data_IF_364666968356
#
_entry.id   IF_364666968356
#
_cell.length_a   1.000
_cell.length_b   1.000
_cell.length_c   1.000
_cell.angle_alpha   90.00
_cell.angle_beta   90.00
_cell.angle_gamma   90.00
#
_symmetry.space_group_name_H-M   'P 1'
#
loop_
_entity.id
_entity.type
_entity.pdbx_description
1 polymer ?
#
# COMPACT_ATOMS: atom_id res chain seq x y z
N UNK A 1 -46.90 7.47 -38.11
CA UNK A 1 -46.02 7.98 -38.30
C UNK A 1 -45.81 8.30 -36.88
N UNK A 2 -44.83 7.13 -36.34
CA UNK A 2 -44.04 7.12 -35.21
C UNK A 2 -43.00 8.03 -34.81
N UNK A 3 -42.95 9.38 -33.94
CA UNK A 3 -42.07 10.40 -33.48
C UNK A 3 -41.77 9.73 -31.78
N UNK A 4 -40.81 9.50 -31.66
CA UNK A 4 -40.17 8.88 -30.56
C UNK A 4 -39.31 10.11 -30.03
N UNK A 5 -40.00 10.55 -29.26
CA UNK A 5 -39.27 11.64 -28.18
C UNK A 5 -38.22 11.38 -27.14
N UNK A 6 -36.75 10.89 -27.68
CA UNK A 6 -36.04 11.07 -26.24
C UNK A 6 -35.25 12.26 -26.17
N UNK A 7 -35.92 12.62 -24.64
CA UNK A 7 -35.67 13.88 -24.00
C UNK A 7 -33.84 13.14 -23.63
N UNK A 8 -33.01 13.85 -24.48
CA UNK A 8 -31.84 13.83 -23.46
C UNK A 8 -31.59 15.48 -22.90
N UNK A 9 -31.58 15.81 -21.76
CA UNK A 9 -30.68 16.76 -21.01
C UNK A 9 -30.64 16.89 -19.48
N UNK A 10 -28.53 16.73 -19.38
CA UNK A 10 -28.09 17.25 -18.70
C UNK A 10 -28.73 17.16 -17.44
N UNK A 11 -27.89 16.62 -16.51
CA UNK A 11 -27.62 16.88 -15.14
C UNK A 11 -26.26 17.40 -15.00
N UNK A 12 -26.52 18.69 -14.61
CA UNK A 12 -25.23 19.15 -14.04
C UNK A 12 -24.86 18.84 -12.47
N UNK A 13 -23.63 18.69 -12.91
CA UNK A 13 -22.92 18.36 -11.34
C UNK A 13 -21.79 19.72 -11.58
N UNK A 14 -21.83 20.27 -10.64
CA UNK A 14 -20.98 21.87 -10.14
C UNK A 14 -20.11 21.22 -10.07
N UNK A 15 -18.74 20.57 -10.48
CA UNK A 15 -17.27 20.75 -9.90
C UNK A 15 -16.99 22.09 -9.31
N UNK A 16 -16.84 22.10 -7.96
CA UNK A 16 -16.53 23.92 -8.01
C UNK A 16 -14.74 23.21 -7.67
N UNK A 17 -14.58 24.05 -9.05
CA UNK A 17 -12.59 24.32 -9.39
C UNK A 17 -11.94 24.73 -8.54
N UNK A 18 -11.09 24.37 -8.41
CA UNK A 18 -9.59 24.26 -7.67
C UNK A 18 -9.56 26.08 -8.12
N UNK A 19 -9.89 26.61 -6.60
CA UNK A 19 -8.85 27.79 -5.92
C UNK A 19 -7.68 27.73 -6.44
N UNK A 20 -6.96 28.01 -7.53
CA UNK A 20 -6.10 28.50 -7.72
C UNK A 20 -5.48 29.74 -7.28
N UNK A 21 -4.83 29.65 -6.48
CA UNK A 21 -3.65 31.28 -5.59
C UNK A 21 -2.29 30.82 -5.68
N UNK A 22 -1.61 30.85 -7.48
CA UNK A 22 -0.28 31.62 -7.51
C UNK A 22 0.08 32.64 -6.23
N UNK A 23 0.77 32.74 -5.44
CA UNK A 23 1.81 33.77 -4.70
C UNK A 23 2.89 33.23 -4.80
N UNK A 24 3.71 33.87 -5.59
CA UNK A 24 4.70 34.39 -5.84
C UNK A 24 5.22 35.75 -4.58
N UNK A 25 6.23 35.50 -3.74
CA UNK A 25 6.41 36.45 -2.95
C UNK A 25 8.02 35.94 -2.35
N UNK A 26 9.20 36.54 -3.10
CA UNK A 26 10.42 36.55 -2.88
C UNK A 26 10.74 37.09 -1.57
N UNK A 27 11.09 36.49 -0.39
CA UNK A 27 11.84 37.41 0.97
C UNK A 27 12.82 36.63 1.41
N UNK A 28 13.73 37.69 1.56
CA UNK A 28 15.35 37.09 2.29
C UNK A 28 14.98 37.19 3.45
N UNK A 29 16.07 35.45 4.31
CA UNK A 29 16.77 35.96 5.79
C UNK A 29 17.78 35.43 6.12
N UNK A 30 18.30 35.76 7.06
CA UNK A 30 19.84 35.11 6.91
C UNK A 30 20.39 34.03 8.07
N UNK A 31 21.41 33.59 7.65
CA UNK A 31 22.26 32.96 8.50
C UNK A 31 22.57 33.31 10.11
N UNK A 32 22.63 32.02 10.75
CA UNK A 32 23.26 32.39 11.68
C UNK A 32 23.09 30.28 12.00
N UNK A 33 24.86 29.63 12.10
CA UNK A 33 24.77 28.53 12.35
C UNK A 33 26.06 28.55 13.47
N UNK A 34 25.71 27.81 14.85
CA UNK A 34 26.82 27.61 15.58
C UNK A 34 27.63 25.93 15.36
N UNK A 35 28.47 26.23 15.63
CA UNK A 35 29.52 24.60 15.25
C UNK A 35 29.77 24.44 16.07
N UNK A 36 29.82 22.93 16.48
CA UNK A 36 30.44 22.05 17.31
C UNK A 36 31.25 21.22 16.60
N UNK A 37 32.58 21.65 16.46
CA UNK A 37 33.62 20.37 16.70
C UNK A 37 33.95 20.00 17.71
N UNK A 38 33.56 18.42 17.80
CA UNK A 38 35.03 18.00 18.33
C UNK A 38 35.14 16.09 18.25
N UNK A 39 36.01 15.92 17.76
CA UNK A 39 36.20 14.26 17.79
C UNK A 39 36.48 14.03 19.32
N UNK A 40 36.27 12.40 19.45
CA UNK A 40 37.19 11.08 19.81
C UNK A 40 36.47 10.49 20.83
N UNK A 41 36.92 8.99 20.80
CA UNK A 41 37.40 8.09 21.04
C UNK A 41 37.16 7.75 22.71
N UNK A 42 36.44 6.43 23.15
CA UNK A 42 36.97 5.55 23.67
C UNK A 42 36.56 4.48 24.21
N UNK A 43 36.51 2.92 23.69
CA UNK A 43 36.88 2.05 24.49
C UNK A 43 36.77 2.03 25.78
N UNK A 44 35.55 1.34 26.36
CA UNK A 44 35.87 0.52 27.83
C UNK A 44 34.66 -0.01 28.28
N UNK A 45 34.62 -1.29 28.43
CA UNK A 45 33.72 -1.47 29.25
C UNK A 45 33.61 -1.75 30.95
N UNK A 46 33.08 -2.15 31.90
CA UNK A 46 33.50 -2.77 32.60
C UNK A 46 32.63 -4.16 33.13
N UNK A 47 33.41 -4.49 33.53
CA UNK A 47 32.91 -6.07 34.27
C UNK A 47 32.37 -5.58 35.73
N UNK A 48 31.43 -6.11 36.27
CA UNK A 48 30.90 -5.81 37.51
C UNK A 48 30.64 -7.76 38.07
N UNK A 49 31.24 -8.02 38.78
CA UNK A 49 31.56 -8.89 39.81
C UNK A 49 30.95 -8.94 41.21
N UNK A 50 30.85 -9.86 42.39
CA UNK A 50 29.86 -10.09 43.02
C UNK A 50 30.09 -9.68 44.38
N UNK A 51 28.59 -9.66 45.72
CA UNK A 51 28.97 -10.09 46.89
C UNK A 51 27.57 -9.28 47.61
N UNK A 52 26.54 -10.31 47.69
CA UNK A 52 26.16 -11.07 49.10
C UNK A 52 25.71 -10.07 50.09
N UNK A 53 24.45 -9.67 50.32
CA UNK A 53 24.07 -10.25 52.25
C UNK A 53 23.07 -10.31 52.14
N UNK A 54 21.99 -11.10 52.60
CA UNK A 54 21.13 -11.21 53.51
C UNK A 54 19.43 -10.70 53.33
N UNK A 55 18.34 -11.58 53.56
CA UNK A 55 17.69 -12.41 53.99
C UNK A 55 15.97 -11.82 54.76
N UNK A 56 14.92 -12.88 55.18
CA UNK A 56 14.56 -14.10 54.92
C UNK A 56 12.96 -13.90 54.18
N UNK A 57 11.92 -14.98 54.52
CA UNK A 57 11.27 -15.52 54.25
C UNK A 57 9.38 -14.75 53.99
N UNK A 58 9.13 -15.26 52.75
CA UNK A 58 7.85 -16.11 53.40
C UNK A 58 7.43 -16.71 51.91
N UNK A 59 7.13 -18.39 52.00
CA UNK A 59 6.32 -19.12 51.11
C UNK A 59 5.34 -18.90 51.28
N UNK A 60 3.93 -18.96 50.00
CA UNK A 60 3.10 -19.34 50.27
C UNK A 60 2.40 -20.43 49.38
N UNK A 61 2.69 -21.57 49.57
CA UNK A 61 2.16 -22.66 49.01
C UNK A 61 0.66 -22.74 48.94
N UNK A 62 -0.18 -22.60 47.94
CA UNK A 62 -1.38 -23.46 47.65
C UNK A 62 -1.28 -24.82 46.68
N UNK A 63 -2.58 -25.68 47.25
CA UNK A 63 -2.45 -26.77 46.45
C UNK A 63 -3.35 -26.80 45.38
N UNK A 64 -2.87 -27.27 44.39
CA UNK A 64 -3.34 -28.58 43.86
C UNK A 64 -5.12 -28.42 42.97
N UNK A 65 -5.06 -27.80 41.59
CA UNK A 65 -6.14 -28.63 40.59
C UNK A 65 -5.75 -28.68 39.43
N UNK A 66 -5.63 -29.87 39.08
CA UNK A 66 -5.25 -30.28 37.27
C UNK A 66 -6.68 -29.79 36.61
N UNK A 67 -7.06 -29.22 36.03
CA UNK A 67 -7.71 -28.84 35.00
C UNK A 67 -7.68 -29.66 33.81
N UNK A 68 -7.92 -30.62 33.86
CA UNK A 68 -7.97 -31.38 32.32
C UNK A 68 -8.43 -31.07 30.98
N UNK A 69 -9.25 -30.13 30.56
CA UNK A 69 -10.30 -29.83 29.97
C UNK A 69 -9.85 -28.43 28.93
N UNK A 70 -8.85 -28.11 28.79
CA UNK A 70 -8.49 -26.81 27.36
C UNK A 70 -7.51 -27.75 26.27
N UNK A 71 -7.99 -28.95 25.74
CA UNK A 71 -7.85 -29.76 24.53
C UNK A 71 -7.74 -28.70 23.63
N UNK A 72 -7.54 -27.44 23.35
CA UNK A 72 -7.19 -26.17 22.61
C UNK A 72 -7.26 -27.04 21.54
N UNK A 73 -7.88 -27.59 20.54
CA UNK A 73 -7.88 -27.88 19.25
C UNK A 73 -7.45 -27.12 18.68
N UNK A 74 -6.56 -27.00 18.11
CA UNK A 74 -5.80 -26.02 16.67
C UNK A 74 -7.04 -26.44 15.85
N UNK A 75 -7.47 -26.15 15.09
CA UNK A 75 -8.49 -25.92 13.96
C UNK A 75 -7.66 -25.77 12.80
N UNK A 76 -6.91 -26.61 12.39
CA UNK A 76 -5.75 -26.91 11.18
C UNK A 76 -6.84 -26.45 9.96
N UNK A 77 -7.63 -25.41 10.15
CA UNK A 77 -7.55 -24.50 8.65
C UNK A 77 -6.36 -23.94 8.77
N UNK A 78 -5.43 -24.27 7.88
CA UNK A 78 -4.02 -23.53 7.48
C UNK A 78 -4.41 -23.00 6.16
N UNK A 79 -4.35 -21.42 6.72
CA UNK A 79 -4.84 -20.44 6.23
C UNK A 79 -4.38 -20.73 4.69
N UNK A 80 -5.14 -20.32 3.28
CA UNK A 80 -4.12 -20.22 2.16
C UNK A 80 -3.53 -19.35 2.00
N UNK A 81 -2.37 -19.54 2.02
CA UNK A 81 -0.97 -18.65 1.96
C UNK A 81 -1.08 -17.62 0.08
N UNK A 82 -1.74 -16.98 0.02
CA UNK A 82 -1.46 -16.00 -1.05
C UNK A 82 -0.85 -15.00 -0.86
N UNK A 83 0.42 -14.92 -0.48
CA UNK A 83 1.40 -13.65 0.52
C UNK A 83 2.27 -13.44 -1.71
N UNK A 84 2.79 -14.77 -1.75
CA UNK A 84 3.17 -14.34 -3.14
C UNK A 84 2.96 -13.90 -4.10
N UNK A 85 1.48 -14.04 -4.55
CA UNK A 85 0.79 -13.80 -5.25
C UNK A 85 0.14 -12.42 -5.04
N UNK A 86 0.10 -12.03 -4.50
CA UNK A 86 0.15 -10.45 -3.62
C UNK A 86 1.41 -9.85 -4.55
N UNK A 87 2.23 -10.24 -3.85
CA UNK A 87 3.61 -9.68 -4.13
C UNK A 87 3.99 -9.52 -5.80
N UNK A 88 3.54 -10.84 -6.37
CA UNK A 88 3.58 -10.42 -7.83
C UNK A 88 3.06 -9.78 -8.07
N UNK A 89 1.38 -9.22 -7.77
CA UNK A 89 0.55 -8.41 -8.46
C UNK A 89 0.50 -7.00 -8.23
N UNK A 90 1.98 -6.74 -6.92
CA UNK A 90 2.65 -5.79 -6.57
C UNK A 90 3.55 -5.11 -7.57
N UNK A 91 4.67 -6.16 -7.92
CA UNK A 91 5.56 -6.43 -9.15
C UNK A 91 5.12 -5.64 -10.51
N UNK A 92 4.14 -6.16 -10.64
CA UNK A 92 3.57 -6.03 -11.76
C UNK A 92 1.84 -4.69 -11.88
N UNK A 93 1.76 -4.01 -10.80
CA UNK A 93 1.31 -3.20 -10.41
C UNK A 93 2.56 -2.01 -11.18
N UNK A 94 3.92 -1.76 -10.37
CA UNK A 94 4.75 -1.01 -10.77
C UNK A 94 5.36 -1.00 -11.78
N UNK A 95 5.32 -2.30 -12.71
CA UNK A 95 5.80 -2.48 -14.24
C UNK A 95 4.27 -1.81 -14.92
N UNK A 96 3.44 -2.22 -14.82
CA UNK A 96 2.61 -0.70 -15.12
C UNK A 96 2.38 -0.03 -15.20
N UNK A 97 2.57 0.75 -14.06
CA UNK A 97 2.86 2.65 -14.09
C UNK A 97 4.05 3.11 -14.78
N UNK A 98 4.91 2.38 -14.92
CA UNK A 98 6.53 2.48 -15.48
C UNK A 98 5.77 2.72 -17.32
N UNK A 99 4.86 1.54 -17.51
CA UNK A 99 4.48 1.89 -18.99
C UNK A 99 3.69 2.77 -19.41
N UNK A 100 2.55 3.00 -18.23
CA UNK A 100 1.57 4.34 -18.89
C UNK A 100 2.95 5.88 -18.35
N UNK A 101 3.66 5.67 -17.91
CA UNK A 101 4.60 7.01 -17.77
C UNK A 101 5.32 7.13 -19.31
N UNK A 102 5.77 6.06 -19.88
CA UNK A 102 6.50 5.50 -21.20
C UNK A 102 5.31 6.13 -22.06
N UNK A 103 4.24 5.90 -21.92
CA UNK A 103 3.63 5.66 -23.19
C UNK A 103 2.78 7.89 -22.98
N UNK A 104 2.84 8.16 -21.63
CA UNK A 104 2.58 9.46 -21.21
C UNK A 104 3.89 10.75 -22.28
N UNK A 105 5.31 10.20 -22.17
CA UNK A 105 6.19 10.75 -22.54
C UNK A 105 6.46 11.03 -24.13
N UNK A 106 5.85 9.56 -24.62
CA UNK A 106 5.99 9.43 -25.96
C UNK A 106 4.24 10.14 -26.77
N UNK A 107 3.41 10.81 -26.09
CA UNK A 107 2.72 10.91 -26.65
C UNK A 107 2.58 11.93 -27.67
N UNK A 108 3.43 12.45 -28.45
CA UNK A 108 3.66 13.90 -28.93
C UNK A 108 4.25 12.97 -30.29
N UNK A 109 4.85 11.34 -29.86
CA UNK A 109 5.36 10.89 -31.26
C UNK A 109 4.71 9.95 -31.91
N UNK A 110 5.26 9.36 -32.90
CA UNK A 110 4.89 8.17 -33.61
C UNK A 110 4.51 6.89 -32.80
N UNK A 111 5.31 6.82 -31.89
CA UNK A 111 5.95 5.96 -30.92
C UNK A 111 4.00 5.71 -30.26
N UNK A 112 3.53 6.69 -29.77
CA UNK A 112 2.61 6.37 -28.61
C UNK A 112 1.49 5.38 -29.20
N UNK A 113 1.32 4.71 -30.18
CA UNK A 113 0.19 3.78 -30.51
C UNK A 113 0.71 2.36 -29.83
N UNK A 114 2.00 2.24 -30.13
CA UNK A 114 2.82 0.69 -29.73
C UNK A 114 3.00 1.09 -28.41
N UNK A 115 3.62 2.14 -27.28
CA UNK A 115 3.65 2.50 -25.86
C UNK A 115 2.20 2.53 -25.35
N UNK A 116 1.25 2.73 -25.61
CA UNK A 116 0.23 2.81 -25.18
C UNK A 116 -1.07 1.60 -25.52
N UNK A 117 -0.76 0.64 -26.44
CA UNK A 117 -1.54 -0.54 -26.35
C UNK A 117 -0.31 -1.26 -25.16
N UNK A 118 0.75 -1.31 -25.15
CA UNK A 118 1.98 -2.03 -23.76
C UNK A 118 1.61 -1.88 -22.80
N UNK A 119 0.94 -0.37 -22.52
CA UNK A 119 0.59 0.19 -20.73
C UNK A 119 -0.99 -0.21 -21.22
N UNK A 120 -2.10 -0.49 -21.80
CA UNK A 120 -3.09 -1.58 -21.84
C UNK A 120 -3.23 -2.80 -21.67
N UNK A 121 -2.31 -3.03 -22.16
CA UNK A 121 -2.02 -4.84 -21.74
C UNK A 121 -1.14 -5.13 -20.10
N UNK A 122 -0.11 -4.30 -20.08
CA UNK A 122 0.23 -4.38 -18.38
C UNK A 122 -0.86 -4.09 -17.28
N UNK A 123 -1.84 -3.54 -17.46
CA UNK A 123 -2.58 -2.85 -16.90
C UNK A 123 -3.83 -3.99 -16.88
N UNK A 124 -3.75 -4.64 -18.01
CA UNK A 124 -4.93 -5.85 -18.23
C UNK A 124 -4.38 -7.07 -17.07
N UNK A 125 -3.13 -7.49 -17.86
CA UNK A 125 -2.49 -8.39 -16.45
C UNK A 125 -2.59 -7.96 -15.15
N UNK A 126 -1.97 -6.75 -14.55
CA UNK A 126 -2.37 -6.85 -13.76
C UNK A 126 -4.17 -6.95 -13.10
N UNK A 127 -4.98 -6.68 -13.38
CA UNK A 127 -6.42 -6.95 -13.43
C UNK A 127 -6.99 -8.53 -13.12
N UNK A 128 -6.25 -9.13 -14.33
CA UNK A 128 -6.15 -10.62 -14.43
C UNK A 128 -5.99 -11.30 -13.42
N UNK A 129 -4.49 -11.01 -13.05
CA UNK A 129 -4.16 -11.48 -11.93
C UNK A 129 -5.04 -11.08 -10.44
N UNK A 130 -4.78 -10.17 -10.39
CA UNK A 130 -6.08 -9.54 -9.22
C UNK A 130 -7.40 -10.46 -9.19
N UNK A 131 -8.14 -10.90 -10.57
CA UNK A 131 -9.38 -11.28 -10.72
C UNK A 131 -9.28 -12.74 -10.18
N UNK A 132 -8.41 -13.28 -11.29
CA UNK A 132 -7.78 -14.71 -10.88
C UNK A 132 -7.21 -15.03 -9.39
N UNK A 133 -6.91 -14.16 -8.60
CA UNK A 133 -6.48 -14.31 -6.91
C UNK A 133 -7.85 -14.44 -6.35
N UNK A 134 -9.06 -13.38 -6.71
CA UNK A 134 -10.11 -13.22 -5.98
C UNK A 134 -11.19 -14.43 -6.43
N UNK A 135 -11.12 -14.76 -7.64
CA UNK A 135 -12.00 -15.66 -7.84
C UNK A 135 -11.19 -17.41 -6.84
N UNK A 136 -10.44 -17.63 -6.51
CA UNK A 136 -9.91 -18.76 -6.08
C UNK A 136 -10.46 -18.37 -4.51
N UNK A 137 -10.22 -17.46 -3.98
CA UNK A 137 -10.13 -17.01 -2.09
C UNK A 137 -11.57 -17.63 -1.81
N UNK A 138 -11.40 -17.40 -0.48
CA UNK A 138 -13.07 -17.67 0.51
C UNK A 138 -13.45 -15.75 0.58
N UNK A 139 -14.88 -16.37 0.82
CA UNK A 139 -15.60 -14.64 0.47
C UNK A 139 -14.59 -13.95 1.57
N UNK A 140 -14.36 -14.54 2.61
CA UNK A 140 -14.12 -13.59 3.85
C UNK A 140 -12.56 -13.16 3.37
N UNK A 141 -12.13 -14.10 3.12
CA UNK A 141 -10.36 -13.32 2.83
C UNK A 141 -10.27 -12.60 1.37
N UNK A 142 -11.29 -12.55 0.31
CA UNK A 142 -12.07 -11.72 -0.94
C UNK A 142 -12.28 -10.59 -0.12
N UNK A 143 -12.71 -10.41 0.58
CA UNK A 143 -13.30 -9.12 1.27
C UNK A 143 -12.20 -8.32 1.38
N UNK A 144 -10.96 -8.94 2.20
CA UNK A 144 -9.63 -8.15 2.84
C UNK A 144 -9.20 -7.82 1.81
N UNK A 145 -8.63 -8.91 0.67
CA UNK A 145 -8.09 -8.35 -0.47
C UNK A 145 -7.98 -7.18 -1.53
N UNK A 146 -10.08 -7.40 -1.30
CA UNK A 146 -10.52 -6.35 -2.06
C UNK A 146 -10.28 -4.44 -1.17
N UNK A 147 -10.41 -4.93 -0.40
CA UNK A 147 -10.13 -3.71 0.85
C UNK A 147 -8.81 -2.93 0.68
N UNK A 148 -7.68 -4.29 0.76
CA UNK A 148 -6.37 -3.50 0.76
C UNK A 148 -5.80 -3.08 -0.96
N UNK A 149 -6.25 -3.83 -2.06
CA UNK A 149 -5.60 -4.07 -2.88
C UNK A 149 -6.77 -3.12 -4.04
N UNK A 150 -8.14 -2.53 -3.71
CA UNK A 150 -9.44 -2.28 -4.11
C UNK A 150 -8.45 -0.45 -5.21
N UNK A 151 -8.44 0.38 -4.19
CA UNK A 151 -8.28 1.40 -4.10
C UNK A 151 -6.93 1.74 -5.29
N UNK A 152 -6.06 0.92 -5.41
CA UNK A 152 -4.56 0.58 -5.78
C UNK A 152 -5.64 0.36 -7.69
N UNK A 153 -6.13 -0.50 -7.55
CA UNK A 153 -6.75 -0.74 -9.02
C UNK A 153 -7.13 0.24 -9.61
N UNK A 154 -7.81 0.82 -8.48
CA UNK A 154 -9.41 2.05 -9.41
C UNK A 154 -8.34 3.35 -9.52
N UNK A 155 -7.19 3.53 -9.10
CA UNK A 155 -5.78 4.66 -9.18
C UNK A 155 -5.58 4.35 -10.36
N UNK A 156 -4.93 2.88 -11.06
CA UNK A 156 -4.36 2.64 -11.97
C UNK A 156 -5.03 2.60 -12.97
N UNK A 157 -6.39 2.31 -13.07
CA UNK A 157 -7.39 2.74 -13.88
C UNK A 157 -7.50 4.12 -14.80
N UNK A 158 -7.57 5.09 -13.05
CA UNK A 158 -7.59 6.36 -13.49
C UNK A 158 -6.55 6.92 -13.96
N UNK A 159 -5.05 6.47 -14.24
CA UNK A 159 -3.88 6.57 -14.64
C UNK A 159 -4.01 6.18 -16.23
N UNK A 160 -4.56 4.86 -16.10
CA UNK A 160 -4.39 4.71 -18.17
C UNK A 160 -5.21 5.83 -18.47
N UNK A 161 -6.40 6.08 -17.83
CA UNK A 161 -7.57 6.81 -18.71
C UNK A 161 -6.69 8.39 -19.22
N UNK A 162 -5.90 8.22 -18.83
CA UNK A 162 -4.72 9.78 -19.15
C UNK A 162 -4.24 9.64 -20.52
N UNK A 163 -3.98 8.30 -20.61
CA UNK A 163 -3.43 8.21 -22.54
C UNK A 163 -4.88 8.28 -23.28
N UNK A 164 -6.13 8.56 -22.88
CA UNK A 164 -7.37 8.49 -23.85
C UNK A 164 -7.44 9.85 -24.26
N UNK A 165 -6.99 10.74 -23.36
CA UNK A 165 -7.44 12.67 -23.46
C UNK A 165 -6.36 13.24 -23.91
#
# INVERSE_FOLDING_TARGET
MHRSARSLFRRSVSLNIFELSLKHSAQVLPKVLPSISDRCSSLQKPYFSPSQISSPCALTLHPTTPNPLLLRGFCSNKPIDYGKEVDEINIKFAEAREEIDAALESKETVYFDEESECAREAVNSVFDMFESLLARLPEKDKSALKNSMGLKMEQLKAELRQLDD
#
